data_IF_925887710770
#
_entry.id   IF_925887710770
#
_cell.length_a   1.000
_cell.length_b   1.000
_cell.length_c   1.000
_cell.angle_alpha   90.00
_cell.angle_beta   90.00
_cell.angle_gamma   90.00
#
_symmetry.space_group_name_H-M   'P 1'
#
loop_
_entity.id
_entity.type
_entity.pdbx_description
1 polymer ?
#
# COMPACT_ATOMS: atom_id res chain seq x y z
N UNK A 1 -0.78 43.23 28.02
CA UNK A 1 0.31 41.96 27.38
C UNK A 1 -0.34 40.65 27.98
N UNK A 2 -1.20 40.20 27.07
CA UNK A 2 -1.89 38.99 27.17
C UNK A 2 -0.92 37.58 26.74
N UNK A 3 -0.52 36.53 27.48
CA UNK A 3 0.16 35.43 27.33
C UNK A 3 -0.91 34.64 26.78
N UNK A 4 -1.52 34.37 25.44
CA UNK A 4 -1.78 33.16 24.85
C UNK A 4 -1.44 32.19 25.17
N UNK A 5 -1.97 30.71 25.49
CA UNK A 5 -1.50 29.51 26.33
C UNK A 5 -1.61 28.76 25.06
N UNK A 6 -0.80 28.53 24.53
CA UNK A 6 -0.95 27.37 23.30
C UNK A 6 -1.54 25.99 23.85
N UNK A 7 -2.51 25.19 23.46
CA UNK A 7 -2.68 24.11 23.36
C UNK A 7 -1.72 22.73 23.31
N UNK A 8 -1.04 22.40 24.00
CA UNK A 8 -0.39 21.08 24.22
C UNK A 8 -0.77 20.03 23.24
N UNK A 9 -0.52 19.66 21.90
CA UNK A 9 -1.01 18.49 21.09
C UNK A 9 -1.06 17.26 22.02
N UNK A 10 -2.52 17.11 21.63
CA UNK A 10 -3.12 15.72 22.69
C UNK A 10 -2.15 14.39 22.01
N UNK A 11 -1.28 13.95 22.17
CA UNK A 11 -0.48 12.43 21.42
C UNK A 11 -1.45 11.55 21.45
N UNK A 12 -1.95 11.18 20.16
CA UNK A 12 -3.05 10.56 19.74
C UNK A 12 -2.20 9.05 20.07
N UNK A 13 -3.46 8.07 20.96
CA UNK A 13 -3.04 7.04 20.94
C UNK A 13 -2.70 6.36 19.98
N UNK A 14 -1.25 4.91 20.19
CA UNK A 14 -1.17 4.23 18.99
C UNK A 14 -1.78 3.22 18.62
N UNK A 15 -2.31 3.23 17.05
CA UNK A 15 -3.59 2.45 16.68
C UNK A 15 -2.93 0.59 16.74
N UNK A 16 -3.78 0.25 16.71
CA UNK A 16 -3.93 -1.57 16.76
C UNK A 16 -2.73 -1.68 16.46
N UNK A 17 -1.77 -2.97 17.08
CA UNK A 17 -0.52 -3.65 16.44
C UNK A 17 -0.51 -4.15 15.33
N UNK A 18 0.19 -3.17 14.48
CA UNK A 18 0.02 -4.00 13.06
C UNK A 18 0.23 -5.83 13.08
N UNK A 19 -0.80 -6.41 12.40
CA UNK A 19 -0.97 -7.87 12.37
C UNK A 19 -0.20 -8.24 11.50
N UNK A 20 0.62 -7.73 11.04
CA UNK A 20 2.18 -8.15 10.98
C UNK A 20 2.48 -9.32 10.20
N UNK A 21 1.53 -9.27 8.62
CA UNK A 21 2.68 -9.69 7.58
C UNK A 21 3.23 -8.55 6.63
N UNK A 22 4.37 -8.65 6.35
CA UNK A 22 5.24 -7.69 5.37
C UNK A 22 5.27 -6.58 6.06
N UNK A 23 6.65 -5.66 5.34
CA UNK A 23 6.88 -4.41 5.90
C UNK A 23 6.38 -3.27 5.09
N UNK A 24 5.43 -2.49 5.74
CA UNK A 24 4.44 -1.52 5.12
C UNK A 24 5.29 -0.23 4.22
N UNK A 25 5.04 0.15 2.67
CA UNK A 25 5.82 0.32 1.69
C UNK A 25 4.66 1.60 1.70
N UNK A 26 4.77 2.95 2.46
CA UNK A 26 3.85 4.24 2.32
C UNK A 26 4.24 4.47 1.26
N UNK A 27 3.83 4.59 0.18
CA UNK A 27 4.35 5.26 -0.92
C UNK A 27 2.56 6.01 -1.75
N UNK A 28 2.85 7.54 -2.34
CA UNK A 28 2.22 8.26 -3.02
C UNK A 28 1.66 7.76 -4.43
N UNK A 29 0.70 7.32 -5.08
CA UNK A 29 0.92 7.32 -6.38
C UNK A 29 0.18 8.72 -6.97
N UNK A 30 1.02 9.15 -8.18
CA UNK A 30 0.17 10.42 -8.79
C UNK A 30 -1.31 10.02 -9.15
N UNK A 31 -2.31 11.28 -9.57
CA UNK A 31 -3.49 10.14 -9.98
C UNK A 31 -3.85 9.82 -11.12
N UNK A 32 -2.82 9.76 -12.45
CA UNK A 32 -2.70 9.03 -13.91
C UNK A 32 -2.30 7.48 -13.41
N UNK A 33 -1.74 7.11 -12.26
CA UNK A 33 -1.01 5.97 -12.14
C UNK A 33 -1.85 5.16 -11.00
N UNK A 34 -2.84 6.25 -10.36
CA UNK A 34 -3.94 5.53 -9.52
C UNK A 34 -5.00 4.90 -10.68
N UNK A 35 -5.30 5.91 -11.43
CA UNK A 35 -6.23 5.67 -12.67
C UNK A 35 -6.30 4.82 -12.94
N UNK A 36 -4.92 4.30 -13.36
CA UNK A 36 -4.20 3.14 -14.64
C UNK A 36 -4.41 2.08 -13.24
N UNK A 37 -4.30 2.13 -12.16
CA UNK A 37 -4.42 0.92 -11.40
C UNK A 37 -5.98 0.58 -11.06
N UNK A 38 -6.58 1.40 -11.12
CA UNK A 38 -7.94 1.39 -10.46
C UNK A 38 -8.55 0.83 -12.17
N UNK A 39 -8.09 0.91 -13.21
CA UNK A 39 -8.35 0.18 -14.50
C UNK A 39 -8.15 -1.16 -14.44
N UNK A 40 -6.73 -1.63 -14.23
CA UNK A 40 -6.09 -3.18 -13.79
C UNK A 40 -7.19 -3.84 -13.09
N UNK A 41 -7.39 -2.65 -11.79
CA UNK A 41 -7.82 -4.00 -11.19
C UNK A 41 -9.62 -4.11 -11.58
N UNK A 42 -10.25 -3.44 -12.29
CA UNK A 42 -11.37 -3.32 -12.80
C UNK A 42 -11.78 -4.74 -13.79
N UNK A 43 -10.69 -4.40 -14.55
CA UNK A 43 -10.35 -5.73 -15.44
C UNK A 43 -10.30 -7.16 -14.79
N UNK A 44 -10.08 -7.67 -13.46
CA UNK A 44 -9.70 -8.32 -13.18
C UNK A 44 -11.10 -9.24 -12.50
N UNK A 45 -11.29 -10.55 -13.02
CA UNK A 45 -12.11 -11.54 -12.09
C UNK A 45 -12.68 -11.22 -10.66
N UNK A 46 -13.84 -11.62 -10.42
CA UNK A 46 -14.22 -11.61 -8.86
C UNK A 46 -13.88 -12.87 -8.39
N UNK A 47 -13.19 -12.71 -6.58
CA UNK A 47 -13.26 -11.49 -6.03
C UNK A 47 -12.64 -10.32 -6.51
N UNK A 48 -12.71 -8.98 -6.91
CA UNK A 48 -11.74 -8.11 -7.30
C UNK A 48 -10.85 -8.05 -6.43
N UNK A 49 -9.43 -7.93 -6.90
CA UNK A 49 -8.19 -7.24 -5.84
C UNK A 49 -8.39 -6.04 -5.30
N UNK A 50 -7.99 -5.96 -3.64
CA UNK A 50 -7.45 -4.74 -3.37
C UNK A 50 -6.68 -4.33 -4.04
N UNK A 51 -6.54 -2.48 -3.83
CA UNK A 51 -5.42 -2.04 -4.47
C UNK A 51 -3.90 -2.54 -4.23
N UNK A 52 -3.81 -2.71 -2.83
CA UNK A 52 -2.39 -3.41 -1.82
C UNK A 52 -2.20 -4.65 -3.29
N UNK A 53 -3.43 -5.42 -3.13
CA UNK A 53 -3.03 -6.66 -3.34
C UNK A 53 -3.28 -6.62 -4.80
N UNK A 54 -3.49 -5.91 -5.80
CA UNK A 54 -3.23 -5.80 -7.45
C UNK A 54 -1.54 -5.22 -7.40
N UNK A 55 -1.15 -3.72 -6.73
CA UNK A 55 -0.50 -3.70 -6.79
C UNK A 55 1.04 -4.48 -6.30
N UNK A 56 1.11 -5.78 -5.28
CA UNK A 56 1.61 -7.10 -5.03
C UNK A 56 1.63 -7.70 -6.06
N UNK A 57 0.43 -8.15 -6.89
CA UNK A 57 0.61 -9.31 -7.71
C UNK A 57 1.68 -8.46 -9.17
N UNK A 58 1.41 -7.25 -9.77
CA UNK A 58 1.96 -6.13 -10.38
C UNK A 58 3.27 -6.33 -10.37
N UNK A 59 3.98 -5.89 -9.02
CA UNK A 59 5.43 -5.47 -8.66
C UNK A 59 5.66 -7.32 -8.73
N UNK A 60 4.94 -8.32 -8.17
CA UNK A 60 5.38 -9.70 -8.13
C UNK A 60 5.99 -10.07 -9.64
N UNK A 61 4.86 -10.10 -10.47
CA UNK A 61 5.03 -10.28 -12.06
C UNK A 61 6.08 -9.43 -12.34
N UNK A 62 6.22 -8.22 -12.90
CA UNK A 62 7.07 -7.71 -13.15
C UNK A 62 8.71 -7.30 -12.41
N UNK A 63 8.87 -8.08 -11.15
CA UNK A 63 10.56 -8.35 -10.54
C UNK A 63 10.72 -10.05 -10.61
N UNK A 64 9.45 -10.97 -11.54
CA UNK A 64 9.96 -12.20 -12.27
C UNK A 64 10.39 -11.58 -13.57
N UNK A 65 9.85 -11.30 -14.39
CA UNK A 65 9.99 -10.61 -15.47
C UNK A 65 11.15 -9.93 -15.85
N UNK A 66 11.68 -9.69 -14.71
CA UNK A 66 13.52 -9.07 -14.78
C UNK A 66 14.44 -9.66 -14.18
N UNK A 67 13.66 -10.98 -13.90
CA UNK A 67 14.82 -12.53 -12.79
C UNK A 67 15.19 -11.50 -11.73
N UNK A 68 14.13 -10.99 -10.82
CA UNK A 68 14.83 -10.58 -9.70
C UNK A 68 14.08 -11.20 -8.84
N UNK A 69 13.28 -12.12 -8.74
CA UNK A 69 12.34 -13.06 -8.26
C UNK A 69 12.05 -14.26 -8.62
N UNK A 70 12.29 -15.46 -8.09
CA UNK A 70 11.71 -16.51 -8.65
C UNK A 70 10.80 -16.31 -8.96
N UNK A 71 10.15 -17.25 -10.62
CA UNK A 71 8.42 -17.72 -10.79
C UNK A 71 8.21 -18.93 -9.59
N UNK A 72 8.89 -19.21 -8.88
CA UNK A 72 7.89 -20.31 -7.55
C UNK A 72 7.99 -19.63 -6.03
N UNK A 73 8.38 -17.98 -6.49
CA UNK A 73 8.22 -17.52 -5.05
C UNK A 73 6.41 -16.97 -4.53
N UNK A 74 6.55 -18.21 -3.11
CA UNK A 74 5.39 -17.91 -2.53
C UNK A 74 5.54 -16.69 -1.21
N UNK A 75 4.45 -15.73 -0.85
CA UNK A 75 4.68 -14.88 0.08
C UNK A 75 4.48 -15.80 1.30
N UNK A 76 3.70 -16.79 1.42
CA UNK A 76 2.99 -17.56 2.57
C UNK A 76 4.14 -18.36 3.64
#
# INVERSE_FOLDING_TARGET
MARTVQPQSRRRKPGPPATGKGTPVQVRLQPDLLAALDTFIADQPEPTPTRPEAIRRLLQDHLIGLGILSIDYDPE
#
